data_IF_139553775450
#
_entry.id   IF_139553775450
#
_cell.length_a   1.000
_cell.length_b   1.000
_cell.length_c   1.000
_cell.angle_alpha   90.00
_cell.angle_beta   90.00
_cell.angle_gamma   90.00
#
_symmetry.space_group_name_H-M   'P 1'
#
loop_
_entity.id
_entity.type
_entity.pdbx_description
1 polymer ?
#
# COMPACT_ATOMS: atom_id res chain seq x y z
N UNK A 1 -56.94 -33.84 4.86
CA UNK A 1 -57.35 -32.39 5.59
C UNK A 1 -55.64 -31.63 6.41
N UNK A 2 -55.22 -31.76 6.51
CA UNK A 2 -53.33 -31.26 7.30
C UNK A 2 -52.62 -30.84 6.58
N UNK A 3 -51.94 -30.34 5.19
CA UNK A 3 -51.04 -29.45 4.39
C UNK A 3 -51.62 -28.21 4.51
N UNK A 4 -52.91 -27.55 4.05
CA UNK A 4 -52.79 -26.39 4.27
C UNK A 4 -52.42 -25.23 5.14
N UNK A 5 -52.94 -25.66 6.79
CA UNK A 5 -52.46 -25.15 7.43
C UNK A 5 -51.13 -24.95 8.11
N UNK A 6 -50.13 -25.65 7.84
CA UNK A 6 -48.56 -25.32 7.69
C UNK A 6 -48.03 -24.43 6.89
N UNK A 7 -48.51 -24.29 5.80
CA UNK A 7 -48.20 -23.20 4.67
C UNK A 7 -48.87 -21.77 5.09
N UNK A 8 -49.67 -21.69 5.76
CA UNK A 8 -50.72 -20.29 6.66
C UNK A 8 -49.64 -19.73 7.76
N UNK A 9 -49.37 -20.93 8.44
CA UNK A 9 -48.35 -20.54 9.83
C UNK A 9 -46.93 -20.15 9.11
N UNK A 10 -46.34 -20.66 8.03
CA UNK A 10 -45.57 -19.88 7.49
C UNK A 10 -45.16 -18.37 6.81
N UNK A 11 -46.64 -18.33 6.13
CA UNK A 11 -46.46 -17.11 5.71
C UNK A 11 -46.52 -16.16 6.50
N UNK A 12 -47.03 -16.03 7.85
CA UNK A 12 -47.82 -15.04 8.39
C UNK A 12 -46.37 -14.40 9.53
N UNK A 13 -45.68 -15.56 9.74
CA UNK A 13 -44.15 -15.01 10.55
C UNK A 13 -43.24 -14.03 9.61
N UNK A 14 -43.25 -14.15 8.15
CA UNK A 14 -42.41 -13.45 7.72
C UNK A 14 -42.95 -11.81 7.43
N UNK A 15 -44.18 -11.63 8.03
CA UNK A 15 -44.93 -10.12 7.83
C UNK A 15 -44.15 -9.01 8.95
N UNK A 16 -43.21 -9.62 10.21
CA UNK A 16 -43.84 -8.87 11.25
C UNK A 16 -42.41 -8.54 12.02
N UNK A 17 -41.80 -8.25 11.27
CA UNK A 17 -40.32 -7.54 11.36
C UNK A 17 -39.46 -6.57 11.11
N UNK A 18 -40.65 -5.95 9.91
CA UNK A 18 -40.33 -4.29 9.96
C UNK A 18 -40.55 -3.19 10.31
N UNK A 19 -40.49 -3.24 11.72
CA UNK A 19 -41.42 -2.22 12.89
C UNK A 19 -40.51 -2.54 14.12
N UNK A 20 -39.67 -1.98 14.76
CA UNK A 20 -39.48 -0.31 14.26
C UNK A 20 -38.02 -0.08 14.55
N UNK A 21 -36.87 1.25 13.90
CA UNK A 21 -35.93 1.88 14.42
C UNK A 21 -36.33 3.01 13.29
N UNK A 22 -37.04 3.65 13.40
CA UNK A 22 -37.26 5.37 13.18
C UNK A 22 -37.08 6.68 14.30
N UNK A 23 -35.86 6.18 14.17
CA UNK A 23 -35.47 7.34 15.59
C UNK A 23 -35.51 8.87 14.88
N UNK A 24 -36.40 9.54 15.77
CA UNK A 24 -36.53 11.00 15.23
C UNK A 24 -35.78 11.93 15.28
N UNK A 25 -35.16 13.04 14.37
CA UNK A 25 -34.17 13.45 15.04
C UNK A 25 -34.66 15.30 15.11
N UNK A 26 -35.32 14.85 16.12
CA UNK A 26 -35.92 16.37 16.61
C UNK A 26 -34.84 17.40 16.91
N UNK A 27 -34.72 18.35 15.82
CA UNK A 27 -33.98 19.50 16.15
C UNK A 27 -34.40 20.49 16.71
N UNK A 28 -35.08 20.67 17.79
CA UNK A 28 -35.16 21.55 18.84
C UNK A 28 -34.14 22.60 19.97
N UNK A 29 -34.09 23.78 19.93
CA UNK A 29 -33.17 24.46 20.64
C UNK A 29 -34.01 24.96 21.93
N UNK A 30 -33.57 24.08 23.06
CA UNK A 30 -33.57 25.24 24.04
C UNK A 30 -32.73 24.49 25.26
N UNK A 31 -31.68 25.97 25.55
CA UNK A 31 -31.24 26.52 27.54
C UNK A 31 -31.27 24.43 28.19
N UNK A 32 -29.56 24.58 28.25
CA UNK A 32 -28.99 24.61 29.77
C UNK A 32 -29.18 23.81 30.49
N UNK A 33 -28.42 22.93 31.07
CA UNK A 33 -28.00 22.18 32.61
C UNK A 33 -26.51 21.71 32.21
N UNK A 34 -25.71 21.73 33.55
CA UNK A 34 -23.84 21.43 33.63
C UNK A 34 -24.04 20.18 33.87
N UNK A 35 -23.25 19.59 33.13
CA UNK A 35 -22.04 17.89 32.89
C UNK A 35 -22.11 16.55 33.44
N UNK A 36 -21.87 15.90 33.35
CA UNK A 36 -19.98 15.51 32.96
C UNK A 36 -20.51 14.57 31.75
N UNK A 37 -19.10 14.73 30.78
CA UNK A 37 -18.49 13.97 29.94
C UNK A 37 -19.05 12.50 29.52
N UNK A 38 -19.86 12.35 28.42
CA UNK A 38 -19.63 11.22 27.44
C UNK A 38 -19.54 11.97 25.78
N UNK A 39 -18.47 11.76 25.57
CA UNK A 39 -17.89 12.02 24.29
C UNK A 39 -17.84 10.69 23.35
N UNK A 40 -19.38 10.53 22.97
CA UNK A 40 -19.72 9.24 21.91
C UNK A 40 -19.13 10.03 20.04
N UNK A 41 -18.30 9.57 19.41
CA UNK A 41 -17.56 10.03 18.62
C UNK A 41 -18.43 10.57 17.74
N UNK A 42 -18.18 11.31 16.63
CA UNK A 42 -19.14 12.26 15.61
C UNK A 42 -18.60 10.90 14.60
N UNK A 43 -19.58 10.49 13.96
CA UNK A 43 -19.94 9.55 12.70
C UNK A 43 -19.90 10.55 11.75
N UNK A 44 -18.33 10.68 11.23
CA UNK A 44 -17.48 11.66 10.60
C UNK A 44 -17.65 10.89 9.43
N UNK A 45 -18.49 10.26 8.17
CA UNK A 45 -18.48 10.05 6.44
C UNK A 45 -17.96 11.13 6.09
N UNK A 46 -16.65 11.03 5.82
CA UNK A 46 -15.91 11.58 4.71
C UNK A 46 -14.26 11.51 5.33
N UNK A 47 -14.24 10.19 3.74
CA UNK A 47 -13.11 9.59 3.75
C UNK A 47 -12.09 9.66 2.03
N UNK A 48 -11.30 10.40 1.91
CA UNK A 48 -11.28 10.56 0.21
C UNK A 48 -9.53 9.65 0.71
N UNK A 49 -9.33 8.42 0.37
CA UNK A 49 -8.25 7.48 0.02
C UNK A 49 -7.92 7.32 1.54
N UNK A 50 -7.76 6.04 2.18
CA UNK A 50 -7.28 5.68 3.20
C UNK A 50 -5.16 5.81 3.10
N UNK A 51 -4.22 5.86 4.05
CA UNK A 51 -3.30 5.60 4.51
C UNK A 51 -3.46 4.41 5.55
N UNK A 52 -2.43 3.08 5.23
CA UNK A 52 -2.61 2.14 6.25
C UNK A 52 -1.11 2.02 6.70
N UNK A 53 -0.80 0.95 6.63
CA UNK A 53 0.58 0.53 7.30
C UNK A 53 1.90 1.10 6.95
N UNK A 54 1.46 1.78 5.87
CA UNK A 54 2.72 2.73 5.17
C UNK A 54 2.03 3.70 4.85
N UNK A 55 2.17 5.25 5.28
CA UNK A 55 1.17 6.73 5.41
C UNK A 55 1.83 7.24 3.94
N UNK A 56 2.58 6.93 3.01
CA UNK A 56 3.12 7.00 1.64
C UNK A 56 2.91 6.65 0.71
N UNK A 57 2.06 5.44 0.47
CA UNK A 57 1.18 4.70 -0.80
C UNK A 57 -0.23 4.24 -0.65
N UNK A 58 -0.32 5.63 -1.26
CA UNK A 58 -2.21 5.63 -1.64
C UNK A 58 -2.87 4.51 -2.22
N UNK A 59 -4.10 4.30 -1.73
CA UNK A 59 -4.99 3.15 -2.11
C UNK A 59 -6.25 3.64 -2.69
N UNK A 60 -6.35 3.58 -3.90
CA UNK A 60 -7.82 3.92 -4.28
C UNK A 60 -8.95 4.18 -4.40
N UNK A 61 -10.08 4.71 -4.19
CA UNK A 61 -11.67 4.66 -3.95
C UNK A 61 -12.03 3.14 -4.36
N UNK A 62 -12.79 2.94 -3.93
CA UNK A 62 -13.54 1.56 -4.42
C UNK A 62 -12.58 0.02 -4.34
N UNK A 63 -11.30 0.29 -3.77
CA UNK A 63 -10.53 -0.81 -2.78
C UNK A 63 -11.06 -0.51 -1.22
N UNK A 64 -11.13 -2.00 -1.32
CA UNK A 64 -11.68 -2.57 0.00
C UNK A 64 -10.28 -3.21 0.81
N UNK A 65 -10.15 -2.87 2.73
CA UNK A 65 -8.96 -3.54 3.22
C UNK A 65 -9.48 -4.96 3.71
N UNK A 66 -8.63 -6.19 3.34
CA UNK A 66 -8.68 -7.20 4.37
C UNK A 66 -7.59 -7.32 4.97
N UNK A 67 -8.03 -7.18 6.49
CA UNK A 67 -7.11 -7.01 7.82
C UNK A 67 -6.66 -8.59 7.65
N UNK A 68 -7.75 -9.84 8.06
CA UNK A 68 -7.23 -11.18 7.65
C UNK A 68 -5.85 -12.11 6.99
N UNK A 69 -6.28 -10.69 5.76
CA UNK A 69 -4.75 -10.97 5.01
C UNK A 69 -3.26 -10.27 5.28
N UNK A 70 -3.47 -9.31 6.15
CA UNK A 70 -1.93 -8.68 6.52
C UNK A 70 -1.51 -9.34 7.02
N UNK A 71 -0.14 -8.38 6.91
CA UNK A 71 1.05 -9.21 7.85
C UNK A 71 2.29 -7.78 8.11
N UNK A 72 1.96 -7.88 9.44
CA UNK A 72 3.57 -6.57 9.61
C UNK A 72 4.38 -7.17 10.72
N UNK A 73 5.62 -6.01 10.12
CA UNK A 73 6.77 -6.63 11.42
C UNK A 73 7.57 -5.56 11.58
N UNK A 74 8.15 -5.16 12.82
CA UNK A 74 8.48 -3.80 12.99
C UNK A 74 9.64 -4.59 13.92
N UNK A 75 10.77 -3.59 13.91
CA UNK A 75 12.44 -4.35 14.49
C UNK A 75 13.01 -2.47 14.83
N UNK A 76 14.04 -2.63 15.10
CA UNK A 76 15.19 -2.13 15.92
C UNK A 76 15.34 -0.73 14.32
N UNK A 77 15.97 -1.93 13.24
CA UNK A 77 16.34 -1.31 12.00
C UNK A 77 15.29 -1.33 11.05
N UNK A 78 14.53 -1.86 10.76
CA UNK A 78 13.01 -1.66 9.68
C UNK A 78 11.49 -2.03 9.89
N UNK A 79 10.54 -1.34 9.27
CA UNK A 79 9.51 -1.72 9.56
C UNK A 79 9.25 -2.48 7.85
N UNK A 80 8.31 -3.20 7.92
CA UNK A 80 7.99 -4.01 6.65
C UNK A 80 6.37 -4.74 7.13
N UNK A 81 5.98 -4.99 5.64
CA UNK A 81 4.35 -5.37 6.15
C UNK A 81 4.07 -5.63 4.48
N UNK A 82 2.80 -6.39 4.54
CA UNK A 82 2.16 -7.01 3.25
C UNK A 82 0.57 -6.65 3.90
N UNK A 83 -0.25 -5.54 2.96
CA UNK A 83 -1.49 -5.38 2.92
C UNK A 83 -2.28 -5.25 1.71
N UNK A 84 -3.50 -6.32 2.25
CA UNK A 84 -3.94 -7.20 0.82
C UNK A 84 -5.82 -6.14 0.99
N UNK A 85 -5.77 -6.01 -0.20
CA UNK A 85 -6.76 -4.85 -0.70
C UNK A 85 -8.12 -5.71 -1.93
N UNK A 86 -8.70 -5.76 -1.81
CA UNK A 86 -9.69 -5.99 -3.02
C UNK A 86 -11.15 -5.07 -3.15
N UNK A 87 -11.08 -4.84 -4.79
CA UNK A 87 -12.07 -4.01 -5.27
C UNK A 87 -13.17 -4.35 -6.64
N UNK A 88 -14.44 -3.20 -6.78
CA UNK A 88 -14.82 -3.37 -8.17
C UNK A 88 -13.97 -2.27 -9.41
N UNK A 89 -12.71 -2.02 -9.23
CA UNK A 89 -12.08 -0.96 -10.00
C UNK A 89 -12.03 -1.61 -11.30
N UNK A 90 -11.94 -0.91 -12.38
CA UNK A 90 -11.08 -1.68 -13.24
C UNK A 90 -9.73 -1.64 -13.36
N UNK A 91 -9.51 -3.10 -13.69
CA UNK A 91 -8.01 -3.64 -13.53
C UNK A 91 -6.88 -2.76 -13.97
N UNK A 92 -7.17 -2.29 -15.63
CA UNK A 92 -6.04 -1.18 -16.15
C UNK A 92 -5.84 0.23 -15.26
N UNK A 93 -7.00 0.98 -14.73
CA UNK A 93 -7.21 1.74 -14.00
C UNK A 93 -6.32 1.73 -12.73
N UNK A 94 -6.98 0.42 -12.14
CA UNK A 94 -5.78 0.41 -10.68
C UNK A 94 -4.59 0.24 -10.78
N UNK A 95 -3.74 -0.16 -12.02
CA UNK A 95 -2.36 -0.13 -12.84
C UNK A 95 -2.49 1.32 -12.46
N UNK A 96 -2.90 2.08 -13.16
CA UNK A 96 -2.51 3.39 -13.91
C UNK A 96 -2.52 4.49 -12.75
N UNK A 97 -3.66 4.23 -11.75
CA UNK A 97 -3.97 4.83 -10.28
C UNK A 97 -2.38 4.45 -9.45
N UNK A 98 -1.92 3.23 -9.38
CA UNK A 98 -0.54 3.12 -8.51
C UNK A 98 0.77 4.28 -9.11
N UNK A 99 0.61 3.75 -11.00
CA UNK A 99 1.60 4.40 -11.60
C UNK A 99 1.94 5.73 -11.85
N UNK A 100 0.56 6.33 -11.48
CA UNK A 100 0.76 8.18 -11.56
C UNK A 100 0.87 8.41 -9.94
N UNK A 101 0.68 7.65 -9.00
CA UNK A 101 0.29 8.65 -7.81
C UNK A 101 1.60 8.44 -6.66
N UNK A 102 2.07 6.74 -6.85
CA UNK A 102 3.66 7.08 -6.53
C UNK A 102 4.52 7.50 -7.04
N UNK A 103 4.61 7.96 -8.23
CA UNK A 103 5.77 9.07 -8.48
C UNK A 103 5.14 10.66 -7.59
N UNK A 104 4.36 10.75 -7.70
CA UNK A 104 3.58 12.27 -6.92
C UNK A 104 4.04 11.83 -5.78
N UNK A 105 3.95 11.30 -5.40
CA UNK A 105 4.05 10.74 -3.28
C UNK A 105 5.95 10.48 -3.30
N UNK A 106 6.60 11.00 -4.40
CA UNK A 106 8.30 11.01 -4.68
C UNK A 106 8.91 9.59 -4.57
N UNK A 107 7.87 8.61 -5.01
CA UNK A 107 8.79 7.36 -5.41
C UNK A 107 9.49 7.41 -6.72
N UNK A 108 10.21 6.66 -6.87
CA UNK A 108 10.82 6.18 -8.23
C UNK A 108 10.61 4.96 -8.83
N UNK A 109 10.11 4.84 -10.03
CA UNK A 109 9.31 3.42 -10.38
C UNK A 109 11.08 3.02 -10.82
N UNK A 110 11.21 1.56 -10.05
CA UNK A 110 12.28 0.57 -10.65
C UNK A 110 11.67 -0.62 -11.72
N UNK A 111 11.16 -0.91 -11.66
CA UNK A 111 10.48 -1.88 -12.39
C UNK A 111 8.86 -1.61 -12.96
N UNK A 112 8.02 -2.31 -13.64
CA UNK A 112 6.74 -2.60 -14.03
C UNK A 112 6.21 -3.75 -15.05
N UNK A 113 5.96 -4.96 -14.68
CA UNK A 113 5.60 -6.23 -15.82
C UNK A 113 4.15 -5.82 -15.72
N UNK A 114 3.22 -6.00 -16.50
CA UNK A 114 1.93 -5.94 -17.34
C UNK A 114 1.58 -7.25 -17.50
N UNK A 115 0.92 -7.90 -16.77
CA UNK A 115 -0.17 -9.09 -17.41
C UNK A 115 -1.51 -9.09 -16.17
N UNK A 116 -2.20 -10.05 -16.79
CA UNK A 116 -3.54 -10.86 -15.49
C UNK A 116 -3.08 -10.64 -14.10
N UNK A 117 -1.87 -10.69 -13.59
CA UNK A 117 -0.97 -10.42 -12.35
C UNK A 117 0.66 -9.63 -12.37
N UNK A 118 0.10 -8.05 -12.85
CA UNK A 118 1.03 -7.56 -12.84
C UNK A 118 1.89 -7.06 -11.39
N UNK A 119 2.81 -6.69 -11.48
CA UNK A 119 3.94 -6.48 -10.54
C UNK A 119 4.71 -4.83 -10.55
N UNK A 120 4.50 -4.17 -9.67
CA UNK A 120 5.02 -2.84 -9.93
C UNK A 120 6.50 -2.66 -8.81
N UNK A 121 7.33 -2.28 -8.99
CA UNK A 121 8.36 -2.23 -8.33
C UNK A 121 8.53 -0.54 -7.97
N UNK A 122 9.02 -0.33 -7.03
CA UNK A 122 9.00 1.57 -6.47
C UNK A 122 10.10 1.48 -5.84
N UNK A 123 11.19 2.56 -5.15
CA UNK A 123 11.89 3.12 -4.12
C UNK A 123 11.99 4.42 -4.35
N UNK A 124 11.99 4.48 -2.76
CA UNK A 124 12.18 6.36 -2.00
C UNK A 124 13.15 5.63 -1.02
N UNK A 125 13.66 7.15 -0.36
CA UNK A 125 15.01 7.52 0.37
C UNK A 125 14.38 6.31 1.51
N UNK A 126 14.94 5.40 2.17
CA UNK A 126 14.71 4.60 2.83
C UNK A 126 13.68 3.56 2.65
N UNK A 127 13.08 4.20 1.69
CA UNK A 127 11.79 3.02 1.77
C UNK A 127 11.65 1.91 -0.29
N UNK A 128 11.35 0.44 0.46
CA UNK A 128 10.95 0.08 -1.10
C UNK A 128 9.46 -0.36 -1.14
N UNK A 129 9.07 -0.62 -2.04
CA UNK A 129 7.05 -0.93 -2.48
C UNK A 129 7.41 -1.93 -3.52
N UNK A 130 6.89 -3.01 -3.77
CA UNK A 130 5.90 -4.09 -4.50
C UNK A 130 4.74 -4.16 -4.43
N UNK A 131 4.11 -3.48 -5.60
CA UNK A 131 2.59 -3.61 -5.71
C UNK A 131 2.35 -4.26 -6.73
N UNK A 132 1.49 -5.63 -5.92
CA UNK A 132 1.21 -6.67 -6.34
C UNK A 132 -0.61 -6.57 -7.23
N UNK A 133 -1.42 -6.74 -7.99
CA UNK A 133 -1.71 -6.36 -8.57
C UNK A 133 -2.72 -7.57 -10.05
N UNK A 134 -3.67 -8.34 -9.47
CA UNK A 134 -4.40 -9.44 -9.85
C UNK A 134 -5.56 -9.22 -10.05
N UNK A 135 -5.99 -9.11 -11.68
CA UNK A 135 -7.47 -9.24 -12.38
C UNK A 135 -8.19 -9.93 -11.63
N UNK A 136 -9.70 -9.60 -11.83
CA UNK A 136 -10.65 -10.73 -11.49
C UNK A 136 -11.98 -10.12 -11.20
N UNK A 137 -13.01 -10.49 -10.72
CA UNK A 137 -14.06 -10.15 -10.35
C UNK A 137 -14.41 -8.83 -9.39
N UNK A 138 -13.35 -9.24 -8.38
CA UNK A 138 -13.11 -8.13 -7.47
C UNK A 138 -11.35 -8.33 -7.95
N UNK A 139 -10.65 -7.15 -8.23
CA UNK A 139 -9.55 -6.67 -8.78
C UNK A 139 -8.71 -6.58 -6.95
N UNK A 140 -7.46 -7.35 -7.25
CA UNK A 140 -6.92 -7.70 -5.58
C UNK A 140 -5.92 -6.98 -5.94
N UNK A 141 -5.01 -5.76 -4.95
CA UNK A 141 -3.87 -5.38 -4.77
C UNK A 141 -3.38 -5.60 -3.77
N UNK A 142 -2.23 -6.46 -3.92
CA UNK A 142 -1.35 -6.35 -2.69
C UNK A 142 -0.24 -5.78 -2.76
N UNK A 143 -0.28 -4.66 -1.83
CA UNK A 143 1.15 -4.04 -1.34
C UNK A 143 2.02 -4.43 -0.12
N UNK A 144 3.23 -4.63 -0.86
CA UNK A 144 4.41 -5.30 -0.11
C UNK A 144 5.41 -4.17 0.42
N UNK A 145 5.62 -3.42 1.55
CA UNK A 145 6.38 -2.74 2.12
C UNK A 145 7.34 -2.50 3.09
N UNK A 146 8.47 -1.99 2.80
CA UNK A 146 9.30 -1.68 3.36
C UNK A 146 10.10 -0.41 3.96
N UNK A 147 10.45 -0.25 5.05
CA UNK A 147 11.02 1.09 5.75
C UNK A 147 12.60 1.09 6.71
N UNK A 148 13.56 1.34 6.06
CA UNK A 148 14.55 1.28 7.39
C UNK A 148 14.24 2.41 7.86
N UNK A 149 14.35 2.24 9.19
CA UNK A 149 14.75 2.90 10.66
C UNK A 149 16.22 4.08 10.50
N UNK A 150 15.80 5.11 10.62
CA UNK A 150 17.22 6.15 10.59
C UNK A 150 18.07 5.68 11.47
N UNK A 151 19.01 5.00 11.21
CA UNK A 151 20.08 4.75 12.13
C UNK A 151 20.71 2.75 11.14
N UNK A 152 20.32 2.39 10.59
CA UNK A 152 20.43 1.40 9.96
C UNK A 152 20.80 1.12 8.20
N UNK A 153 20.80 2.73 7.61
CA UNK A 153 21.33 3.09 6.23
C UNK A 153 22.46 3.12 6.66
N UNK A 154 23.29 2.64 6.02
CA UNK A 154 24.34 2.56 5.53
C UNK A 154 24.47 3.51 4.40
N UNK A 155 25.17 5.03 4.50
CA UNK A 155 25.16 5.35 3.28
C UNK A 155 26.16 4.81 2.21
N UNK A 156 25.47 4.31 1.24
CA UNK A 156 26.56 4.26 -0.50
C UNK A 156 26.77 5.83 -0.75
N UNK A 157 27.39 6.54 -0.19
CA UNK A 157 27.91 7.74 -0.52
C UNK A 157 28.80 7.69 -1.22
N UNK A 158 29.01 7.65 -2.25
CA UNK A 158 29.85 6.96 -3.23
C UNK A 158 31.10 8.14 -2.69
N UNK A 159 32.15 8.26 -2.60
CA UNK A 159 33.28 9.09 -1.88
C UNK A 159 33.23 9.24 -3.32
N UNK A 160 33.76 10.13 -4.21
CA UNK A 160 34.10 10.20 -5.47
C UNK A 160 35.96 11.44 -4.74
N UNK A 161 36.76 10.76 -4.67
CA UNK A 161 38.29 11.34 -3.93
C UNK A 161 38.97 12.29 -5.18
N UNK A 162 38.32 13.27 -5.86
CA UNK A 162 39.03 14.17 -6.94
C UNK A 162 40.19 14.72 -6.48
N UNK A 163 41.10 14.62 -5.55
CA UNK A 163 42.46 15.66 -5.25
C UNK A 163 43.33 15.16 -6.50
N UNK A 164 43.39 16.79 -7.12
CA UNK A 164 44.67 16.78 -7.87
C UNK A 164 45.22 18.36 -8.08
N UNK A 165 46.21 18.79 -7.21
CA UNK A 165 46.91 19.60 -6.87
C UNK A 165 48.33 19.99 -7.23
N UNK A 166 49.05 20.56 -8.13
CA UNK A 166 50.44 21.03 -8.73
C UNK A 166 51.35 19.95 -9.01
N UNK A 167 51.84 19.87 -10.17
CA UNK A 167 53.04 20.57 -10.78
C UNK A 167 54.27 18.94 -10.50
N UNK A 168 54.73 18.57 -11.66
CA UNK A 168 56.37 18.44 -12.17
C UNK A 168 56.64 17.88 -13.30
N UNK A 169 57.70 18.20 -14.07
CA UNK A 169 58.28 17.99 -15.32
C UNK A 169 59.12 16.84 -15.25
N UNK A 170 58.37 15.72 -16.33
CA UNK A 170 59.32 14.39 -17.03
C UNK A 170 58.88 13.64 -17.41
N UNK A 171 59.40 12.81 -18.76
CA UNK A 171 59.32 12.23 -19.64
C UNK A 171 60.23 10.93 -20.32
N UNK A 172 60.32 9.46 -19.56
CA UNK A 172 59.83 8.68 -20.98
C UNK A 172 58.67 7.55 -20.33
N UNK A 173 58.53 6.64 -21.62
CA UNK A 173 58.23 5.01 -21.70
C UNK A 173 57.16 4.54 -21.54
N UNK A 174 56.18 3.40 -22.18
CA UNK A 174 55.46 2.60 -22.34
C UNK A 174 55.95 1.12 -21.24
N UNK A 175 55.60 0.15 -21.23
CA UNK A 175 54.04 -0.21 -21.48
C UNK A 175 52.70 -0.31 -20.73
N UNK A 176 51.84 -1.71 -20.78
CA UNK A 176 51.48 -2.75 -21.72
C UNK A 176 49.93 -2.52 -21.43
N UNK A 177 49.12 -3.72 -22.59
CA UNK A 177 48.15 -3.98 -23.07
C UNK A 177 47.71 -5.33 -21.82
N UNK A 178 47.01 -5.13 -20.90
CA UNK A 178 46.43 -6.59 -20.47
C UNK A 178 44.83 -6.47 -20.88
N UNK A 179 45.09 -7.74 -21.98
CA UNK A 179 43.29 -8.33 -21.87
C UNK A 179 43.34 -9.23 -21.13
N UNK A 180 42.68 -9.17 -20.06
CA UNK A 180 41.92 -10.23 -19.45
C UNK A 180 41.17 -11.49 -19.90
N UNK A 181 41.56 -12.49 -20.60
CA UNK A 181 41.06 -13.61 -21.22
C UNK A 181 39.87 -14.47 -20.09
N UNK A 182 38.89 -13.97 -19.57
CA UNK A 182 38.13 -15.02 -19.38
C UNK A 182 38.05 -16.18 -19.98
N UNK A 183 38.35 -17.10 -19.38
CA UNK A 183 38.62 -18.62 -20.05
C UNK A 183 37.48 -19.55 -19.31
N UNK A 184 36.55 -20.86 -19.90
CA UNK A 184 35.99 -21.38 -19.57
C UNK A 184 35.78 -22.68 -18.56
N UNK A 185 36.83 -22.47 -17.69
CA UNK A 185 36.99 -23.03 -16.62
C UNK A 185 36.42 -22.38 -14.98
N UNK A 186 36.28 -21.22 -15.31
CA UNK A 186 35.33 -20.98 -13.86
C UNK A 186 34.18 -21.45 -13.68
N UNK A 187 33.43 -22.77 -14.32
CA UNK A 187 31.80 -23.09 -14.13
C UNK A 187 32.16 -24.67 -13.56
N UNK A 188 32.20 -25.02 -12.54
CA UNK A 188 32.08 -26.08 -12.03
C UNK A 188 31.89 -26.02 -10.32
#
# INVERSE_FOLDING_TARGET
MKRAAFKFFLGLSLAATLSACSGMNTNARATSDAGPATSGQAETYDNPNYYYLFDDILVPNGMEHIPDEDFSFDTQQFKAGIQNFQGRVVYDDLINFFQNNMIKDGWRKVSAVRSKKSILIYEKTNKAAIIELVDGFKAKATVFALEYKTGSSSSSSARTTNSKTSTTRGVPAPPASNKSSFSEKDIN
#
